data_IF_559923167872
#
_entry.id   IF_559923167872
#
_cell.length_a   1.000
_cell.length_b   1.000
_cell.length_c   1.000
_cell.angle_alpha   90.00
_cell.angle_beta   90.00
_cell.angle_gamma   90.00
#
_symmetry.space_group_name_H-M   'P 1'
#
loop_
_entity.id
_entity.type
_entity.pdbx_description
1 polymer ?
#
# COMPACT_ATOMS: atom_id res chain seq x y z
N UNK A 1 -9.26 2.23 7.87
CA UNK A 1 -8.37 3.18 7.92
C UNK A 1 -8.34 3.74 5.72
N UNK A 2 -8.55 4.57 5.98
CA UNK A 2 -8.11 4.64 4.70
C UNK A 2 -7.19 6.65 4.55
N UNK A 3 -6.50 6.96 3.44
CA UNK A 3 -6.25 7.83 3.47
C UNK A 3 -6.61 8.57 2.37
N UNK A 4 -7.65 9.86 2.41
CA UNK A 4 -8.42 10.77 1.26
C UNK A 4 -7.62 11.86 0.20
N UNK A 5 -7.67 11.66 -0.59
CA UNK A 5 -6.66 12.36 -1.92
C UNK A 5 -5.44 11.88 -1.73
N UNK A 6 -5.15 11.05 -1.75
CA UNK A 6 -4.19 10.00 -2.04
C UNK A 6 -5.11 9.18 -2.71
N UNK A 7 -4.14 8.45 -4.15
CA UNK A 7 -4.31 7.69 -5.18
C UNK A 7 -3.55 6.02 -4.66
N UNK A 8 -3.42 4.87 -4.59
CA UNK A 8 -2.79 3.97 -4.10
C UNK A 8 -0.97 4.12 -5.12
N UNK A 9 -1.18 4.96 -6.34
CA UNK A 9 -0.38 5.24 -7.35
C UNK A 9 0.62 6.43 -6.81
N UNK A 10 0.18 7.33 -6.48
CA UNK A 10 0.37 8.61 -5.85
C UNK A 10 0.92 8.09 -4.61
N UNK A 11 0.35 7.09 -3.86
CA UNK A 11 1.07 6.78 -2.68
C UNK A 11 2.55 6.25 -2.74
N UNK A 12 2.61 5.07 -3.80
CA UNK A 12 3.78 4.27 -4.26
C UNK A 12 5.01 5.24 -4.62
N UNK A 13 4.73 6.07 -5.32
CA UNK A 13 5.53 7.35 -6.09
C UNK A 13 6.25 8.30 -4.94
N UNK A 14 5.07 8.33 -3.54
CA UNK A 14 6.09 8.95 -2.76
C UNK A 14 6.22 8.80 -1.60
N UNK A 15 6.35 6.98 -1.77
CA UNK A 15 6.81 6.40 -1.07
C UNK A 15 8.44 5.86 -1.68
N UNK A 16 8.32 5.47 -3.14
CA UNK A 16 9.37 5.32 -3.71
C UNK A 16 10.49 6.23 -3.77
N UNK A 17 10.43 7.28 -3.75
CA UNK A 17 11.39 8.57 -3.53
C UNK A 17 11.34 8.84 -2.29
N UNK A 18 10.97 8.25 -1.06
CA UNK A 18 11.46 8.28 0.36
C UNK A 18 12.84 7.33 0.22
N UNK A 19 12.88 6.52 -0.12
CA UNK A 19 14.67 5.42 -0.62
C UNK A 19 15.33 5.80 -1.42
N UNK A 20 16.82 4.80 -1.52
CA UNK A 20 17.52 5.07 -2.48
C UNK A 20 17.07 4.27 -3.75
N UNK A 21 17.19 4.60 -5.17
CA UNK A 21 16.96 3.97 -6.26
C UNK A 21 16.79 2.42 -5.54
N UNK A 22 16.42 1.65 -6.44
CA UNK A 22 16.63 0.05 -6.13
C UNK A 22 16.57 -0.65 -4.84
N UNK A 23 15.61 0.05 -4.00
CA UNK A 23 15.57 -0.36 -2.77
C UNK A 23 14.09 -1.32 -2.89
N UNK A 24 13.09 -1.02 -3.59
CA UNK A 24 12.07 -1.74 -3.92
C UNK A 24 12.53 -2.72 -4.76
N UNK A 25 12.44 -3.61 -5.23
CA UNK A 25 12.44 -5.05 -5.96
C UNK A 25 11.31 -5.33 -6.48
N UNK A 26 10.17 -5.78 -6.07
CA UNK A 26 8.79 -5.70 -6.45
C UNK A 26 7.82 -5.08 -5.55
N UNK A 27 6.49 -5.03 -5.93
CA UNK A 27 5.15 -4.99 -5.07
C UNK A 27 4.73 -5.88 -5.32
N UNK A 28 3.47 -6.44 -4.54
CA UNK A 28 2.53 -7.29 -4.33
C UNK A 28 1.10 -6.47 -4.24
N UNK A 29 0.21 -6.69 -4.99
CA UNK A 29 -1.44 -6.30 -4.42
C UNK A 29 -2.54 -7.16 -4.30
N UNK A 30 -3.35 -6.90 -3.96
CA UNK A 30 -4.58 -7.60 -4.05
C UNK A 30 -5.41 -7.24 -5.36
N UNK A 31 -5.84 -7.92 -6.02
CA UNK A 31 -7.02 -7.49 -7.24
C UNK A 31 -8.03 -6.43 -6.71
N UNK A 32 -7.79 -5.62 -7.23
CA UNK A 32 -8.43 -3.96 -6.94
C UNK A 32 -8.98 -3.45 -8.19
N UNK A 33 -10.11 -2.65 -8.02
CA UNK A 33 -9.73 -1.51 -9.40
C UNK A 33 -9.30 -0.40 -8.88
N UNK A 34 -8.23 -0.23 -8.10
CA UNK A 34 -7.84 1.15 -7.73
C UNK A 34 -6.15 0.26 -8.04
N UNK A 35 -5.76 -0.89 -8.51
CA UNK A 35 -4.54 -0.96 -9.10
C UNK A 35 -4.11 -1.65 -10.69
N UNK A 36 -3.90 -1.01 -11.34
CA UNK A 36 -3.23 -1.94 -12.41
C UNK A 36 -1.60 -2.11 -12.76
N UNK A 37 -1.39 -3.16 -13.48
CA UNK A 37 -0.19 -3.50 -13.56
C UNK A 37 0.90 -1.98 -14.40
N UNK A 38 0.03 -1.33 -15.09
CA UNK A 38 0.82 0.24 -15.96
C UNK A 38 1.26 1.27 -15.31
N UNK A 39 0.78 1.28 -13.65
CA UNK A 39 1.28 2.45 -13.00
C UNK A 39 2.59 2.17 -12.92
N UNK A 40 3.61 0.96 -12.24
CA UNK A 40 4.21 0.63 -12.29
C UNK A 40 5.01 0.20 -12.89
N UNK A 41 4.92 0.11 -14.28
CA UNK A 41 6.02 -0.29 -15.35
C UNK A 41 7.02 1.15 -15.70
N UNK A 42 6.41 2.44 -15.32
CA UNK A 42 7.67 3.34 -15.22
C UNK A 42 8.85 3.32 -14.34
N UNK A 43 8.12 2.55 -13.26
CA UNK A 43 9.03 2.73 -12.26
C UNK A 43 9.90 1.35 -12.00
N UNK A 44 10.24 0.90 -12.98
CA UNK A 44 11.15 -0.42 -13.39
C UNK A 44 10.82 -1.09 -12.29
N UNK A 45 9.91 -1.47 -11.66
CA UNK A 45 9.84 -2.49 -10.15
C UNK A 45 8.56 -3.79 -10.59
N UNK A 46 9.29 -4.48 -10.67
CA UNK A 46 8.06 -5.67 -10.58
C UNK A 46 7.09 -5.82 -9.81
N UNK A 47 5.73 -5.77 -10.72
CA UNK A 47 4.23 -5.43 -10.13
C UNK A 47 3.48 -7.10 -10.36
N UNK A 48 2.92 -7.79 -9.13
CA UNK A 48 2.34 -8.82 -9.36
C UNK A 48 0.60 -8.44 -8.42
N UNK A 49 0.26 -9.43 -8.63
CA UNK A 49 -1.24 -9.38 -8.04
C UNK A 49 -1.34 -10.95 -7.46
N UNK A 50 -1.90 -10.66 -6.35
CA UNK A 50 -1.96 -11.95 -5.21
C UNK A 50 -3.10 -12.90 -6.00
N UNK A 51 -3.46 -14.24 -5.82
CA UNK A 51 -3.95 -14.94 -6.21
C UNK A 51 -5.50 -15.31 -5.54
N UNK A 52 -6.74 -15.65 -6.43
CA UNK A 52 -7.90 -15.53 -6.10
C UNK A 52 -8.03 -16.31 -4.65
N UNK A 53 -9.26 -16.00 -4.07
CA UNK A 53 -9.48 -16.50 -2.27
C UNK A 53 -7.88 -16.76 -1.98
N UNK A 54 -6.95 -16.01 -1.72
CA UNK A 54 -5.62 -16.68 -0.89
C UNK A 54 -5.28 -15.62 -0.32
N UNK A 55 -5.94 -15.59 0.69
CA UNK A 55 -5.75 -14.54 1.54
C UNK A 55 -4.14 -14.57 2.55
N UNK A 56 -4.14 -15.95 2.30
CA UNK A 56 -3.05 -16.44 3.35
C UNK A 56 -1.72 -15.58 2.48
N UNK A 57 -1.88 -15.46 1.34
CA UNK A 57 -0.71 -14.66 0.53
C UNK A 57 -0.52 -13.27 0.91
N UNK A 58 -1.32 -12.82 1.74
CA UNK A 58 -0.90 -11.47 2.41
C UNK A 58 -1.32 -11.35 3.81
N UNK A 59 -0.39 -12.42 4.59
CA UNK A 59 -1.34 -12.93 5.94
C UNK A 59 -0.41 -11.97 6.73
N UNK A 60 0.81 -10.89 6.14
CA UNK A 60 1.05 -9.57 6.80
C UNK A 60 0.47 -8.51 7.11
N UNK A 61 -0.08 -8.30 6.05
CA UNK A 61 -1.45 -6.97 5.66
C UNK A 61 -2.19 -7.43 6.46
N UNK A 62 -2.65 -8.29 6.98
CA UNK A 62 -4.04 -8.59 7.74
C UNK A 62 -3.42 -7.93 9.46
N UNK A 63 -2.25 -8.88 9.48
CA UNK A 63 -1.65 -8.80 11.11
C UNK A 63 -1.09 -7.07 11.07
N UNK A 64 -0.59 -6.31 9.71
CA UNK A 64 0.18 -4.98 10.07
C UNK A 64 -1.40 -3.98 10.14
N UNK A 65 -2.47 -4.60 10.07
CA UNK A 65 -4.02 -3.68 10.00
C UNK A 65 -4.25 -3.77 11.07
N UNK A 66 -4.33 -4.97 11.32
CA UNK A 66 -4.87 -5.27 13.13
C UNK A 66 -4.36 -4.28 13.89
N UNK A 67 -3.02 -4.62 14.11
CA UNK A 67 -2.01 -3.36 14.56
C UNK A 67 -2.12 -1.97 14.73
N UNK A 68 -2.72 -1.68 13.38
CA UNK A 68 -3.15 -0.21 12.81
C UNK A 68 -4.47 0.19 13.69
N UNK A 69 -5.28 -1.02 13.64
CA UNK A 69 -6.35 -0.72 14.71
C UNK A 69 -6.87 -0.68 15.87
N UNK A 70 -5.61 -0.95 16.50
CA UNK A 70 -5.33 -0.73 18.07
C UNK A 70 -5.38 0.39 18.35
N UNK A 71 -4.45 1.64 17.21
CA UNK A 71 -4.55 2.78 17.60
C UNK A 71 -5.68 3.86 16.86
N UNK A 72 -5.89 3.41 15.67
CA UNK A 72 -6.98 4.00 14.88
C UNK A 72 -8.00 3.50 14.79
N UNK A 73 -9.59 3.74 14.67
CA UNK A 73 -10.54 3.01 14.54
C UNK A 73 -10.91 2.60 12.83
N UNK A 74 -11.85 2.09 12.65
CA UNK A 74 -12.18 1.78 11.14
C UNK A 74 -12.85 2.88 10.82
N UNK A 75 -12.20 3.08 9.60
CA UNK A 75 -12.70 4.79 8.44
C UNK A 75 -11.81 5.47 8.82
N UNK A 76 -10.97 5.45 9.81
CA UNK A 76 -10.28 6.54 10.12
C UNK A 76 -9.26 7.30 8.66
N UNK A 77 -9.69 8.87 8.59
CA UNK A 77 -8.50 9.01 7.59
C UNK A 77 -7.31 9.34 8.53
N UNK A 78 -6.02 8.57 7.35
CA UNK A 78 -5.22 8.75 8.16
C UNK A 78 -4.27 9.95 7.82
N UNK A 79 -4.98 10.62 6.28
CA UNK A 79 -4.24 11.60 5.91
C UNK A 79 -4.42 12.99 7.21
N UNK A 80 -5.27 13.10 7.99
CA UNK A 80 -5.43 13.95 8.97
C UNK A 80 -4.79 14.17 10.60
N UNK A 81 -3.50 12.58 10.08
CA UNK A 81 -2.79 12.83 11.58
C UNK A 81 -1.65 13.34 11.38
N UNK A 82 -1.61 13.86 12.19
CA UNK A 82 0.44 14.95 12.66
C UNK A 82 0.65 13.71 13.79
N UNK A 83 2.42 14.26 12.97
CA UNK A 83 2.93 13.40 13.35
C UNK A 83 3.50 13.95 14.97
N UNK A 84 2.67 14.65 15.99
CA UNK A 84 2.59 15.14 17.03
C UNK A 84 2.16 14.00 18.16
N UNK A 85 3.54 13.29 18.34
CA UNK A 85 3.52 13.02 19.36
C UNK A 85 5.38 12.60 19.86
#
# INVERSE_FOLDING_TARGET
MYCKGLSPFSAIQQFYQLFPKDFLKSFTSARGKDFKKSFVEDLDIDFYFADAYSSWKRGNNETSNGLLREYFSKKTDLATISNED
#
